data_IF_748839904805
#
_entry.id   IF_748839904805
#
_cell.length_a   1.000
_cell.length_b   1.000
_cell.length_c   1.000
_cell.angle_alpha   90.00
_cell.angle_beta   90.00
_cell.angle_gamma   90.00
#
_symmetry.space_group_name_H-M   'P 1'
#
loop_
_entity.id
_entity.type
_entity.pdbx_description
1 polymer ?
#
# COMPACT_ATOMS: atom_id res chain seq x y z
N UNK A 1 1.17 17.29 -22.49
CA UNK A 1 0.59 15.57 -21.53
C UNK A 1 0.64 15.45 -20.41
N UNK A 2 -0.69 14.99 -19.85
CA UNK A 2 -0.77 14.59 -18.56
C UNK A 2 0.20 13.39 -18.00
N UNK A 3 1.19 13.46 -17.75
CA UNK A 3 2.09 12.27 -17.18
C UNK A 3 0.97 11.58 -16.14
N UNK A 4 0.88 10.00 -16.63
CA UNK A 4 0.26 9.33 -15.79
C UNK A 4 0.86 8.71 -14.44
N UNK A 5 0.97 9.37 -13.59
CA UNK A 5 1.49 8.85 -11.97
C UNK A 5 1.70 7.42 -12.07
N UNK A 6 2.19 6.50 -12.28
CA UNK A 6 2.38 4.97 -12.42
C UNK A 6 3.59 4.81 -11.21
N UNK A 7 3.43 4.01 -10.68
CA UNK A 7 4.22 3.37 -9.41
C UNK A 7 5.44 2.62 -10.26
N UNK A 8 6.25 3.28 -10.34
CA UNK A 8 7.63 2.56 -10.66
C UNK A 8 8.71 2.44 -9.37
N UNK A 9 9.03 0.95 -9.33
CA UNK A 9 9.79 0.38 -8.35
C UNK A 9 11.12 0.77 -8.41
N UNK A 10 11.53 1.07 -9.82
CA UNK A 10 13.11 1.61 -10.12
C UNK A 10 13.25 2.44 -10.06
N UNK A 11 12.29 3.65 -10.08
CA UNK A 11 12.54 5.05 -10.15
C UNK A 11 12.80 5.42 -8.56
N UNK A 12 14.21 5.98 -8.65
CA UNK A 12 14.81 6.70 -6.88
C UNK A 12 14.60 8.23 -6.56
N UNK A 13 13.74 8.85 -7.68
CA UNK A 13 13.99 10.33 -7.91
C UNK A 13 12.71 10.88 -8.24
N UNK A 14 12.47 12.36 -7.77
CA UNK A 14 11.40 13.32 -8.14
C UNK A 14 11.04 12.94 -9.89
N UNK A 15 9.61 12.92 -10.08
CA UNK A 15 8.96 12.84 -11.38
C UNK A 15 9.76 14.36 -11.60
N UNK A 16 9.38 15.57 -11.14
CA UNK A 16 9.64 16.84 -11.26
C UNK A 16 10.75 17.39 -12.12
N UNK A 17 12.09 17.13 -11.09
CA UNK A 17 13.59 17.37 -11.72
C UNK A 17 14.15 16.01 -11.92
N UNK A 18 13.81 14.95 -11.78
CA UNK A 18 15.10 13.80 -12.13
C UNK A 18 15.70 13.44 -10.46
N UNK A 19 15.39 14.49 -9.86
CA UNK A 19 16.19 14.47 -7.98
C UNK A 19 16.26 13.82 -6.77
N UNK A 20 17.03 13.48 -6.16
CA UNK A 20 16.32 13.14 -4.88
C UNK A 20 15.73 14.16 -4.08
N UNK A 21 15.20 14.68 -2.91
CA UNK A 21 15.41 15.68 -1.81
C UNK A 21 15.56 14.55 -0.55
N UNK A 22 15.99 13.41 -0.80
CA UNK A 22 17.23 13.00 0.45
C UNK A 22 18.81 12.65 -0.01
N UNK A 23 19.34 13.62 1.28
CA UNK A 23 20.86 13.59 1.12
C UNK A 23 21.45 13.46 2.46
N UNK A 24 22.79 12.48 2.61
CA UNK A 24 23.57 12.76 4.00
C UNK A 24 24.79 12.90 3.56
N UNK A 25 25.58 14.23 4.08
CA UNK A 25 26.55 14.77 3.84
C UNK A 25 26.61 14.65 2.29
N UNK A 26 25.72 15.28 1.91
CA UNK A 26 25.66 15.54 0.26
C UNK A 26 25.35 14.87 -0.97
N UNK A 27 25.47 13.57 -0.65
CA UNK A 27 25.14 12.56 -1.17
C UNK A 27 23.97 12.07 -1.17
N UNK A 28 23.31 12.22 -2.37
CA UNK A 28 21.78 11.67 -2.79
C UNK A 28 21.04 10.27 -1.93
N UNK A 29 20.19 10.11 -1.37
CA UNK A 29 19.61 8.86 -1.31
C UNK A 29 18.39 8.90 -2.09
N UNK A 30 18.01 7.51 -2.64
CA UNK A 30 17.22 7.59 -3.47
C UNK A 30 15.30 7.60 -3.16
N UNK A 31 14.58 7.63 -3.14
CA UNK A 31 13.15 8.05 -2.86
C UNK A 31 12.58 6.50 -3.09
N UNK A 32 12.16 5.68 -2.24
CA UNK A 32 10.97 4.13 -2.05
C UNK A 32 9.68 4.75 -2.55
N UNK A 33 9.30 4.11 -3.63
CA UNK A 33 8.09 3.95 -4.05
C UNK A 33 7.80 5.20 -4.06
N UNK A 34 8.12 6.09 -3.93
CA UNK A 34 7.49 7.76 -4.70
C UNK A 34 6.89 8.36 -3.12
N UNK A 35 7.37 7.58 -1.74
CA UNK A 35 6.88 7.97 -0.65
C UNK A 35 7.88 8.37 0.10
N UNK A 36 8.57 7.02 0.28
CA UNK A 36 9.74 7.23 1.53
C UNK A 36 9.45 7.55 3.14
N UNK A 37 8.71 6.48 3.30
CA UNK A 37 7.76 6.42 4.67
C UNK A 37 8.86 5.93 6.25
N UNK A 38 9.72 5.70 5.82
CA UNK A 38 10.52 5.80 7.00
C UNK A 38 11.46 6.76 7.07
N UNK A 39 11.01 7.84 7.73
CA UNK A 39 11.47 9.14 7.49
C UNK A 39 10.68 9.90 8.22
N UNK A 40 11.10 10.99 9.21
CA UNK A 40 10.16 11.71 10.07
C UNK A 40 9.59 12.72 8.83
N UNK A 41 10.29 13.11 7.96
CA UNK A 41 9.98 13.77 6.96
C UNK A 41 9.72 13.01 5.47
N UNK A 42 8.78 13.35 4.49
CA UNK A 42 8.95 13.01 3.43
C UNK A 42 8.55 13.71 2.41
N UNK A 43 9.02 13.93 1.10
CA UNK A 43 8.62 14.72 -0.42
C UNK A 43 7.98 13.94 -1.19
N UNK A 44 6.55 14.29 -1.44
CA UNK A 44 5.66 13.16 -2.27
C UNK A 44 5.31 13.93 -3.39
N UNK A 45 5.09 13.51 -4.04
CA UNK A 45 4.69 14.26 -5.87
C UNK A 45 2.39 14.54 -5.20
N UNK A 46 1.58 15.62 -5.20
CA UNK A 46 0.56 15.39 -4.92
C UNK A 46 -0.37 14.20 -5.26
N UNK A 47 -0.65 13.92 -6.07
CA UNK A 47 -1.14 12.90 -7.19
C UNK A 47 -1.08 11.56 -5.88
N UNK A 48 0.11 11.61 -4.84
CA UNK A 48 0.32 10.42 -4.56
C UNK A 48 -0.19 10.33 -3.12
N UNK A 49 -0.77 11.94 -2.53
CA UNK A 49 -1.23 12.33 -1.22
C UNK A 49 -2.95 12.50 -1.69
N UNK A 50 -3.51 11.26 -0.35
CA UNK A 50 -4.83 11.67 -0.31
C UNK A 50 -5.39 12.21 1.04
N UNK A 51 -6.13 14.02 0.98
CA UNK A 51 -6.47 14.48 2.14
C UNK A 51 -7.45 13.61 2.52
N UNK A 52 -7.28 13.37 4.00
CA UNK A 52 -8.32 12.34 4.67
C UNK A 52 -9.08 14.01 5.65
N UNK A 53 -10.30 13.50 6.29
CA UNK A 53 -10.06 14.60 7.18
C UNK A 53 -9.93 13.95 8.65
N UNK A 54 -9.76 15.00 9.61
CA UNK A 54 -8.80 14.60 10.88
C UNK A 54 -10.18 13.75 11.58
N UNK A 55 -10.78 13.01 11.48
CA UNK A 55 -11.86 12.32 12.09
C UNK A 55 -10.97 11.00 12.96
N UNK A 56 -9.93 10.87 13.70
CA UNK A 56 -9.33 9.93 13.87
C UNK A 56 -7.75 9.63 14.47
N UNK A 57 -7.02 8.93 15.37
CA UNK A 57 -6.04 8.64 15.57
C UNK A 57 -5.14 7.96 14.18
N UNK A 58 -4.28 8.48 13.74
CA UNK A 58 -3.40 8.02 12.58
C UNK A 58 -2.65 6.78 12.98
N UNK A 59 -2.58 6.31 13.72
CA UNK A 59 -1.87 5.04 14.07
C UNK A 59 -2.57 4.10 13.75
N UNK A 60 -3.91 4.16 13.70
CA UNK A 60 -4.74 3.06 13.67
C UNK A 60 -4.85 2.94 11.94
N UNK A 61 -4.95 3.71 11.02
CA UNK A 61 -5.36 3.71 10.07
C UNK A 61 -3.83 3.52 8.98
N UNK A 62 -2.60 3.94 9.07
CA UNK A 62 -1.52 3.49 8.54
C UNK A 62 -1.10 2.26 7.78
N UNK A 63 -1.11 1.15 8.92
CA UNK A 63 -0.61 0.05 8.51
C UNK A 63 -1.88 -0.68 7.54
N UNK A 64 -2.96 -0.51 7.75
CA UNK A 64 -4.09 -0.46 6.73
C UNK A 64 -4.53 0.07 5.68
N UNK A 65 -4.20 1.14 5.14
CA UNK A 65 -4.40 1.62 4.10
C UNK A 65 -3.73 0.70 3.30
N UNK A 66 -2.41 0.35 2.98
CA UNK A 66 -2.41 -0.91 2.41
C UNK A 66 -3.40 -2.00 2.59
N UNK A 67 -3.84 -2.53 3.24
CA UNK A 67 -4.50 -3.77 3.78
C UNK A 67 -6.33 -3.55 3.36
N UNK A 68 -6.69 -1.93 3.07
CA UNK A 68 -8.09 -1.34 3.05
C UNK A 68 -8.86 -1.31 1.35
N UNK A 69 -7.26 -1.51 0.70
CA UNK A 69 -7.83 -1.96 -0.61
C UNK A 69 -8.38 -2.78 -1.23
N UNK A 70 -8.85 -3.97 -0.64
CA UNK A 70 -8.72 -5.40 -0.73
C UNK A 70 -10.69 -5.37 -0.59
N UNK A 71 -11.28 -4.52 -0.38
CA UNK A 71 -12.62 -4.70 0.29
C UNK A 71 -13.40 -3.86 -0.96
N UNK A 72 -13.67 -4.51 -2.01
CA UNK A 72 -14.50 -3.76 -3.41
C UNK A 72 -15.60 -5.06 -3.74
N UNK A 73 -17.01 -5.25 -2.60
CA UNK A 73 -18.06 -6.39 -3.10
C UNK A 73 -18.25 -5.55 -4.58
N UNK A 74 -18.13 -6.62 -5.28
CA UNK A 74 -19.03 -6.79 -6.27
C UNK A 74 -19.96 -7.64 -6.03
N UNK A 75 -21.41 -7.35 -6.69
CA UNK A 75 -22.43 -8.94 -6.05
C UNK A 75 -22.01 -9.11 -8.18
N UNK A 76 -21.92 -10.41 -8.10
CA UNK A 76 -22.34 -11.16 -9.32
C UNK A 76 -22.30 -12.46 -9.60
N UNK A 77 -23.18 -12.81 -10.12
CA UNK A 77 -24.15 -14.40 -9.93
C UNK A 77 -23.09 -15.32 -10.53
N UNK A 78 -22.28 -15.10 -10.96
CA UNK A 78 -21.38 -16.12 -11.29
C UNK A 78 -19.95 -16.47 -10.72
N UNK A 79 -19.23 -17.54 -10.47
CA UNK A 79 -17.77 -17.50 -9.73
C UNK A 79 -16.98 -16.51 -10.39
N UNK A 80 -16.21 -15.84 -9.84
CA UNK A 80 -14.79 -14.74 -10.35
C UNK A 80 -13.82 -14.99 -9.54
N UNK A 81 -12.59 -15.46 -9.94
CA UNK A 81 -11.09 -15.60 -9.40
C UNK A 81 -10.61 -14.18 -9.36
N UNK A 82 -10.13 -13.74 -8.70
CA UNK A 82 -9.50 -12.33 -8.49
C UNK A 82 -8.15 -12.28 -8.14
N UNK A 83 -7.09 -12.16 -8.61
CA UNK A 83 -5.51 -12.49 -8.51
C UNK A 83 -4.77 -10.78 -7.77
N UNK A 84 -4.19 -10.86 -6.55
CA UNK A 84 -3.95 -10.44 -5.96
C UNK A 84 -2.40 -11.09 -5.48
N UNK A 85 -1.99 -9.51 -6.04
CA UNK A 85 0.07 -10.09 -5.35
C UNK A 85 0.42 -8.85 -6.84
N UNK A 86 1.44 -8.90 -6.90
CA UNK A 86 2.40 -8.07 -7.14
C UNK A 86 3.67 -9.46 -7.81
N UNK A 87 3.21 -10.06 -9.08
CA UNK A 87 4.43 -11.44 -9.57
C UNK A 87 5.54 -11.13 -9.60
N UNK A 88 6.51 -11.82 -9.24
CA UNK A 88 8.07 -11.77 -10.04
C UNK A 88 7.76 -11.42 -11.39
N UNK A 89 8.83 -10.64 -12.10
CA UNK A 89 8.86 -10.71 -13.19
C UNK A 89 8.84 -11.52 -14.48
N UNK A 90 9.47 -12.52 -13.89
CA UNK A 90 9.75 -13.71 -14.14
C UNK A 90 8.15 -15.31 -14.53
N UNK A 91 7.18 -14.28 -13.32
CA UNK A 91 6.09 -15.39 -13.18
C UNK A 91 5.49 -15.77 -14.18
N UNK A 92 5.23 -17.14 -14.55
CA UNK A 92 4.33 -17.48 -15.58
C UNK A 92 3.12 -17.69 -15.00
N UNK A 93 2.20 -17.30 -15.53
CA UNK A 93 0.86 -17.85 -14.90
C UNK A 93 -0.08 -19.25 -15.40
N UNK A 94 0.24 -19.93 -14.85
CA UNK A 94 -0.40 -21.19 -15.55
C UNK A 94 -1.89 -21.24 -15.27
N UNK A 95 -2.75 -21.47 -15.88
CA UNK A 95 -4.29 -21.24 -16.16
C UNK A 95 -4.56 -22.88 -15.45
N UNK A 96 -5.76 -22.63 -14.38
CA UNK A 96 -6.06 -23.92 -13.89
C UNK A 96 -7.24 -24.30 -14.77
N UNK A 97 -7.52 -25.73 -15.28
CA UNK A 97 -8.57 -26.25 -15.71
C UNK A 97 -9.73 -25.81 -15.50
N UNK A 98 -10.05 -25.46 -14.24
CA UNK A 98 -11.09 -25.27 -13.25
C UNK A 98 -11.44 -23.56 -13.92
N UNK A 99 -10.72 -22.91 -14.48
CA UNK A 99 -10.56 -21.10 -15.26
C UNK A 99 -11.73 -21.30 -16.39
N UNK A 100 -10.96 -22.61 -17.26
CA UNK A 100 -12.34 -22.65 -18.59
C UNK A 100 -13.23 -22.86 -18.10
N UNK A 101 -13.72 -23.60 -17.29
CA UNK A 101 -15.21 -23.87 -16.80
C UNK A 101 -15.69 -22.60 -16.43
N UNK A 102 -16.27 -21.77 -16.85
CA UNK A 102 -17.46 -20.86 -16.34
C UNK A 102 -16.87 -19.74 -15.26
N UNK A 103 -15.59 -19.57 -15.36
CA UNK A 103 -15.27 -18.66 -14.28
C UNK A 103 -13.84 -17.21 -15.01
N UNK A 104 -14.80 -16.07 -14.63
CA UNK A 104 -13.61 -14.97 -15.01
C UNK A 104 -12.82 -14.53 -14.06
N UNK A 105 -11.51 -14.87 -14.82
CA UNK A 105 -10.31 -14.00 -13.88
C UNK A 105 -10.36 -12.56 -14.11
N UNK A 106 -10.28 -11.84 -13.26
CA UNK A 106 -9.36 -10.25 -12.62
C UNK A 106 -8.54 -10.53 -11.52
N UNK A 107 -7.76 -9.49 -12.37
CA UNK A 107 -6.49 -8.35 -11.95
C UNK A 107 -7.45 -7.44 -11.08
N UNK A 108 -6.22 -7.18 -9.82
CA UNK A 108 -6.65 -5.88 -9.33
C UNK A 108 -5.23 -5.44 -8.51
N UNK A 109 -5.20 -4.19 -8.50
CA UNK A 109 -3.65 -3.69 -8.37
C UNK A 109 -4.47 -2.33 -7.40
N UNK A 110 -3.95 -2.41 -6.14
CA UNK A 110 -4.84 -1.79 -5.23
C UNK A 110 -5.79 -1.74 -4.89
N UNK A 111 -6.48 -2.42 -5.14
CA UNK A 111 -8.16 -3.22 -5.14
C UNK A 111 -9.12 -2.45 -5.88
N UNK A 112 -8.73 -1.73 -7.38
CA UNK A 112 -8.83 -0.99 -7.81
C UNK A 112 -9.38 0.49 -7.89
N UNK A 113 -9.01 0.23 -6.62
CA UNK A 113 -9.79 1.97 -5.76
C UNK A 113 -8.22 3.42 -6.15
N UNK A 114 -9.30 4.67 -6.56
CA UNK A 114 -9.27 5.48 -7.06
C UNK A 114 -8.21 5.93 -5.42
N UNK A 115 -6.92 6.30 -5.06
CA UNK A 115 -6.59 6.98 -3.76
C UNK A 115 -7.18 7.89 -3.69
N UNK A 116 -7.29 8.87 -4.30
CA UNK A 116 -7.96 10.32 -3.83
C UNK A 116 -9.32 10.13 -3.37
N UNK A 117 -10.10 9.25 -4.00
CA UNK A 117 -11.23 9.27 -3.81
C UNK A 117 -11.49 8.28 -2.64
N UNK A 118 -11.09 7.06 -2.95
CA UNK A 118 -11.57 5.70 -1.93
C UNK A 118 -10.93 5.68 -0.74
N UNK A 119 -9.61 6.37 -0.61
CA UNK A 119 -8.92 6.31 0.62
C UNK A 119 -9.75 6.75 1.80
N UNK A 120 -10.76 8.42 1.68
CA UNK A 120 -11.47 8.66 2.60
C UNK A 120 -12.48 8.08 2.68
N UNK A 121 -13.26 7.18 1.80
CA UNK A 121 -14.21 6.52 1.82
C UNK A 121 -13.57 4.77 3.08
N UNK A 122 -12.65 4.76 2.79
CA UNK A 122 -12.42 3.61 3.45
C UNK A 122 -11.95 3.82 4.97
N UNK A 123 -11.32 4.99 4.92
CA UNK A 123 -11.36 5.68 6.47
C UNK A 123 -12.41 6.04 7.39
N UNK A 124 -13.49 6.13 6.56
CA UNK A 124 -14.61 6.85 7.01
C UNK A 124 -15.26 5.67 7.39
N UNK A 125 -15.66 4.35 6.84
CA UNK A 125 -15.79 3.03 7.15
C UNK A 125 -15.28 2.24 8.73
N UNK A 126 -13.85 2.53 8.29
CA UNK A 126 -13.01 2.14 9.78
C UNK A 126 -13.90 2.71 11.24
N UNK A 127 -14.23 4.06 10.88
CA UNK A 127 -14.21 4.67 12.01
C UNK A 127 -15.81 4.85 12.49
N UNK A 128 -16.85 4.18 11.13
CA UNK A 128 -18.38 3.31 11.47
C UNK A 128 -17.86 1.93 12.15
N UNK A 129 -16.67 1.44 12.92
CA UNK A 129 -16.39 0.18 12.73
C UNK A 129 -16.74 -0.66 12.20
N UNK A 130 -17.02 -0.61 10.73
CA UNK A 130 -17.29 -1.48 9.48
C UNK A 130 -16.33 -2.35 9.32
N UNK A 131 -15.27 -1.74 9.77
CA UNK A 131 -13.91 -2.45 9.75
C UNK A 131 -13.11 -2.61 10.69
N UNK A 132 -12.96 -3.57 11.64
CA UNK A 132 -12.12 -3.84 12.84
C UNK A 132 -10.59 -3.99 12.00
N UNK A 133 -9.50 -3.01 12.14
CA UNK A 133 -8.48 -2.91 11.86
C UNK A 133 -7.48 -3.27 12.77
N UNK A 134 -7.61 -3.36 14.28
CA UNK A 134 -6.58 -3.53 15.50
C UNK A 134 -6.73 -4.96 15.12
N UNK A 135 -7.17 -5.99 14.97
CA UNK A 135 -6.97 -7.28 14.61
C UNK A 135 -5.61 -7.53 14.03
N UNK A 136 -5.73 -7.04 13.34
CA UNK A 136 -4.32 -6.98 12.17
C UNK A 136 -2.94 -6.12 12.69
N UNK A 137 -3.16 -5.45 13.56
CA UNK A 137 -1.98 -4.85 14.30
C UNK A 137 -1.08 -5.99 15.33
N UNK A 138 -0.38 -6.62 14.79
CA UNK A 138 0.60 -7.89 16.11
C UNK A 138 1.42 -6.87 16.96
N UNK A 139 2.15 -5.91 16.31
CA UNK A 139 3.43 -5.28 17.59
C UNK A 139 3.40 -4.11 16.62
N UNK A 140 3.85 -3.23 18.64
CA UNK A 140 4.31 -2.01 17.82
C UNK A 140 5.62 -1.74 18.30
N UNK A 141 6.47 -0.71 17.89
CA UNK A 141 7.67 -0.51 18.23
C UNK A 141 8.03 1.19 18.03
N UNK A 142 9.19 1.60 18.41
CA UNK A 142 9.68 3.02 18.40
C UNK A 142 10.68 2.68 17.17
N UNK A 143 10.55 3.93 16.23
CA UNK A 143 11.43 4.19 15.19
C UNK A 143 12.48 3.47 15.15
N UNK A 144 13.04 3.85 16.77
CA UNK A 144 14.52 3.52 16.75
C UNK A 144 15.15 1.70 16.80
N UNK A 145 13.83 1.24 16.86
CA UNK A 145 13.95 -0.12 16.98
C UNK A 145 13.72 -1.01 15.57
N UNK A 146 13.36 0.17 14.54
CA UNK A 146 12.76 -0.24 13.18
C UNK A 146 12.86 -1.79 12.50
N UNK A 147 14.70 -2.10 12.86
CA UNK A 147 15.18 -3.07 12.28
C UNK A 147 14.38 -4.77 13.25
N UNK A 148 13.94 -4.38 14.14
CA UNK A 148 13.22 -5.72 14.76
C UNK A 148 12.15 -6.18 14.21
N UNK A 149 11.20 -5.11 13.49
CA UNK A 149 10.01 -5.31 12.89
C UNK A 149 10.70 -6.06 11.49
N UNK A 150 11.48 -5.88 11.17
CA UNK A 150 12.15 -6.63 9.45
C UNK A 150 13.05 -8.36 10.11
N UNK A 151 13.39 -7.72 11.27
CA UNK A 151 13.65 -9.41 12.11
C UNK A 151 12.14 -10.15 12.01
N UNK A 152 10.91 -9.53 12.80
CA UNK A 152 10.00 -10.28 12.43
C UNK A 152 8.86 -10.37 11.26
N UNK A 153 8.92 -10.03 10.50
CA UNK A 153 8.74 -10.33 9.30
C UNK A 153 9.57 -11.49 8.69
N UNK A 154 10.77 -11.31 8.72
CA UNK A 154 11.68 -12.32 8.16
C UNK A 154 11.41 -13.39 9.01
N UNK A 155 11.03 -13.59 9.87
CA UNK A 155 10.53 -14.92 10.27
C UNK A 155 9.14 -15.25 10.69
N UNK A 156 8.44 -14.81 9.81
CA UNK A 156 6.58 -14.84 9.91
C UNK A 156 6.23 -14.91 11.05
N UNK A 157 6.88 -14.00 12.06
CA UNK A 157 6.11 -14.05 13.73
C UNK A 157 5.03 -12.76 13.81
N UNK A 158 4.88 -11.96 12.62
CA UNK A 158 4.34 -10.64 12.02
C UNK A 158 3.98 -10.18 11.34
N UNK A 159 2.61 -9.90 11.19
CA UNK A 159 2.57 -9.10 10.55
C UNK A 159 0.99 -7.84 10.52
N UNK A 160 0.39 -6.74 10.15
CA UNK A 160 1.70 -5.60 10.17
C UNK A 160 1.95 -5.10 11.64
N UNK A 161 3.46 -4.24 11.26
CA UNK A 161 3.62 -3.55 12.38
C UNK A 161 3.37 -2.02 12.47
N UNK A 162 3.56 -0.88 13.53
CA UNK A 162 3.38 0.01 13.65
C UNK A 162 4.85 0.36 14.50
N UNK A 163 5.52 1.75 13.32
CA UNK A 163 6.93 2.31 14.16
C UNK A 163 6.29 3.70 14.30
N UNK A 164 6.37 3.85 15.53
CA UNK A 164 6.10 5.69 15.99
C UNK A 164 7.41 6.78 16.42
N UNK A 165 7.35 7.21 15.82
CA UNK A 165 8.27 8.91 15.94
C UNK A 165 9.00 8.70 17.14
#
# INVERSE_FOLDING_TARGET
MRSILRINTDTGVMIHDGQSRFSINGKPICHLVGTSTFSEYSVIHVGCVAKIRPLGPLDKFCPHLWNLYWYRRRKQSWGVAVLVGLPHKEAAFMTPYELVEWKDLKGTFFGNCKPHSGLPSAVEKCMNKELELEKFITHKFPFAEINKAFDLMLKEEGLPCICRS
#
